data_IF_483449705302
#
_entry.id   IF_483449705302
#
_cell.length_a   1.000
_cell.length_b   1.000
_cell.length_c   1.000
_cell.angle_alpha   90.00
_cell.angle_beta   90.00
_cell.angle_gamma   90.00
#
_symmetry.space_group_name_H-M   'P 1'
#
loop_
_entity.id
_entity.type
_entity.pdbx_description
1 polymer ?
#
# COMPACT_ATOMS: atom_id res chain seq x y z
N UNK A 1 -16.74 -4.67 -12.14
CA UNK A 1 -18.12 -4.45 -11.56
C UNK A 1 -18.65 -3.52 -10.74
N UNK A 2 -18.18 -3.03 -9.67
CA UNK A 2 -18.69 -2.42 -8.49
C UNK A 2 -18.42 -1.12 -8.95
N UNK A 3 -16.93 -0.88 -9.72
CA UNK A 3 -16.40 0.30 -10.09
C UNK A 3 -17.39 1.41 -11.38
N UNK A 4 -17.51 0.43 -12.11
CA UNK A 4 -18.69 0.41 -13.41
C UNK A 4 -19.49 1.06 -13.05
N UNK A 5 -20.38 0.63 -12.26
CA UNK A 5 -21.84 0.80 -11.41
C UNK A 5 -21.43 2.30 -10.82
N UNK A 6 -21.01 2.49 -9.87
CA UNK A 6 -20.30 3.74 -8.97
C UNK A 6 -20.26 4.67 -10.37
N UNK A 7 -19.61 4.40 -11.20
CA UNK A 7 -19.02 5.51 -12.32
C UNK A 7 -20.18 5.79 -12.75
N UNK A 8 -21.74 4.69 -13.72
CA UNK A 8 -22.65 5.11 -13.83
C UNK A 8 -23.39 5.89 -13.04
N UNK A 9 -23.90 5.90 -12.16
CA UNK A 9 -24.33 6.74 -10.81
C UNK A 9 -23.90 7.76 -10.85
N UNK A 10 -22.46 8.12 -10.32
CA UNK A 10 -22.02 9.32 -10.38
C UNK A 10 -22.25 10.14 -11.63
N UNK A 11 -22.22 9.38 -12.72
CA UNK A 11 -22.34 10.29 -13.84
C UNK A 11 -23.75 10.81 -14.24
N UNK A 12 -24.74 9.90 -13.56
CA UNK A 12 -26.07 10.57 -13.59
C UNK A 12 -26.33 11.64 -12.12
N UNK A 13 -25.63 11.74 -11.68
CA UNK A 13 -25.60 12.68 -10.41
C UNK A 13 -25.40 13.85 -10.86
N UNK A 14 -23.82 13.69 -11.85
CA UNK A 14 -23.44 15.06 -12.19
C UNK A 14 -24.15 15.27 -13.68
N UNK A 15 -25.18 14.90 -14.68
CA UNK A 15 -25.82 15.17 -15.46
C UNK A 15 -27.41 15.57 -14.99
N UNK A 16 -27.70 15.23 -13.76
CA UNK A 16 -28.74 15.97 -12.93
C UNK A 16 -28.24 17.54 -12.48
N UNK A 17 -27.31 17.04 -11.71
CA UNK A 17 -26.80 18.79 -11.50
C UNK A 17 -26.42 19.64 -12.13
N UNK A 18 -26.26 19.34 -13.23
CA UNK A 18 -25.43 20.43 -14.49
C UNK A 18 -26.68 20.45 -15.05
N UNK A 19 -28.07 20.29 -15.19
CA UNK A 19 -29.23 20.58 -15.83
C UNK A 19 -29.97 21.25 -15.19
N UNK A 20 -29.72 20.88 -13.56
CA UNK A 20 -31.01 21.96 -12.68
C UNK A 20 -30.16 22.67 -11.77
N UNK A 21 -28.52 22.90 -11.85
CA UNK A 21 -27.85 23.70 -10.69
C UNK A 21 -27.39 24.88 -11.70
N UNK A 22 -26.88 25.31 -10.52
CA UNK A 22 -26.15 26.84 -11.20
C UNK A 22 -24.61 26.52 -11.69
N UNK A 23 -24.08 26.86 -13.01
CA UNK A 23 -22.44 26.70 -13.46
C UNK A 23 -21.69 26.37 -11.99
N UNK A 24 -20.87 25.33 -12.00
CA UNK A 24 -20.02 25.23 -10.56
C UNK A 24 -20.49 25.31 -9.51
N UNK A 25 -21.44 24.85 -9.20
CA UNK A 25 -22.08 24.56 -8.05
C UNK A 25 -21.65 23.51 -7.05
N UNK A 26 -21.65 23.36 -5.88
CA UNK A 26 -21.22 22.49 -4.76
C UNK A 26 -21.04 21.29 -4.96
N UNK A 27 -23.00 20.98 -5.00
CA UNK A 27 -22.61 19.71 -5.45
C UNK A 27 -22.17 18.76 -6.57
N UNK A 28 -21.66 20.16 -7.86
CA UNK A 28 -21.32 19.02 -8.92
C UNK A 28 -20.32 18.95 -8.40
N UNK A 29 -19.54 20.30 -7.87
CA UNK A 29 -18.06 19.87 -7.32
C UNK A 29 -17.60 18.86 -6.62
N UNK A 30 -18.83 18.49 -5.67
CA UNK A 30 -18.72 16.77 -4.87
C UNK A 30 -18.83 15.68 -6.10
N UNK A 31 -19.53 15.51 -6.94
CA UNK A 31 -19.79 14.69 -7.86
C UNK A 31 -18.77 14.59 -8.76
N UNK A 32 -17.95 15.71 -9.17
CA UNK A 32 -16.64 15.44 -10.12
C UNK A 32 -15.78 15.63 -8.85
N UNK A 33 -15.22 15.36 -7.63
CA UNK A 33 -14.57 14.73 -6.96
C UNK A 33 -14.73 13.57 -6.61
N UNK A 34 -15.96 12.75 -6.76
CA UNK A 34 -15.99 11.38 -6.72
C UNK A 34 -16.06 10.66 -7.81
N UNK A 35 -15.89 11.61 -9.00
CA UNK A 35 -16.10 10.94 -10.61
C UNK A 35 -14.46 10.44 -10.20
N UNK A 36 -13.58 11.99 -9.85
CA UNK A 36 -11.91 11.35 -9.85
C UNK A 36 -11.64 10.28 -9.34
N UNK A 37 -11.61 10.32 -7.92
CA UNK A 37 -11.80 9.07 -6.93
C UNK A 37 -11.78 7.39 -7.74
N UNK A 38 -13.13 7.81 -8.27
CA UNK A 38 -13.52 6.14 -8.82
C UNK A 38 -12.74 5.58 -10.28
N UNK A 39 -11.93 7.25 -10.93
CA UNK A 39 -11.69 7.19 -12.21
C UNK A 39 -9.99 6.48 -11.80
N UNK A 40 -9.62 7.32 -10.53
CA UNK A 40 -7.92 6.63 -10.04
C UNK A 40 -8.09 5.27 -9.25
N UNK A 41 -9.29 5.01 -8.99
CA UNK A 41 -9.24 3.69 -8.40
C UNK A 41 -9.40 2.63 -9.92
N UNK A 42 -9.45 2.97 -11.10
CA UNK A 42 -9.59 2.43 -12.50
C UNK A 42 -8.41 2.88 -12.75
N UNK A 43 -7.96 2.98 -12.24
CA UNK A 43 -6.23 3.63 -12.89
C UNK A 43 -6.31 4.85 -14.47
N UNK A 44 -7.60 5.12 -14.78
CA UNK A 44 -8.07 6.04 -15.36
C UNK A 44 -7.40 7.86 -14.65
N UNK A 45 -6.03 8.28 -14.92
CA UNK A 45 -5.56 8.62 -14.12
C UNK A 45 -6.03 9.71 -14.95
N UNK A 46 -5.94 10.26 -16.41
CA UNK A 46 -5.94 11.41 -16.97
C UNK A 46 -7.72 11.87 -16.86
N UNK A 47 -8.49 10.91 -16.46
CA UNK A 47 -9.75 11.58 -16.70
C UNK A 47 -10.29 11.89 -15.32
N UNK A 48 -9.35 11.37 -14.49
CA UNK A 48 -9.44 11.39 -12.59
C UNK A 48 -9.02 13.10 -12.69
N UNK A 49 -7.97 13.85 -13.18
CA UNK A 49 -6.79 14.57 -13.22
C UNK A 49 -8.23 15.59 -13.59
N UNK A 50 -8.65 15.55 -14.69
CA UNK A 50 -9.59 16.56 -16.05
C UNK A 50 -10.66 16.73 -14.62
N UNK A 51 -11.58 15.98 -13.72
CA UNK A 51 -12.42 16.01 -12.72
C UNK A 51 -12.11 16.50 -11.53
N UNK A 52 -11.37 16.45 -10.97
CA UNK A 52 -10.57 16.69 -9.86
C UNK A 52 -10.27 18.56 -10.22
N UNK A 53 -9.85 18.53 -11.29
CA UNK A 53 -9.18 19.97 -11.49
C UNK A 53 -10.57 20.80 -11.49
N UNK A 54 -11.50 20.69 -12.26
CA UNK A 54 -12.77 21.10 -12.59
C UNK A 54 -13.65 21.02 -11.05
N UNK A 55 -13.37 19.92 -10.15
CA UNK A 55 -14.14 20.53 -8.56
C UNK A 55 -13.15 21.38 -7.62
N UNK A 56 -11.79 21.40 -7.82
CA UNK A 56 -11.22 22.24 -7.38
C UNK A 56 -11.38 23.79 -7.52
N UNK A 57 -11.68 23.52 -8.96
CA UNK A 57 -12.22 25.20 -9.68
C UNK A 57 -13.23 25.35 -9.33
N UNK A 58 -14.30 24.78 -8.90
CA UNK A 58 -15.51 25.09 -8.47
C UNK A 58 -15.42 25.24 -7.09
N UNK A 59 -14.80 24.24 -6.31
CA UNK A 59 -14.74 24.50 -4.58
C UNK A 59 -14.04 26.36 -4.19
N UNK A 60 -13.10 26.69 -5.51
CA UNK A 60 -12.16 27.65 -5.21
C UNK A 60 -13.10 28.91 -5.39
N UNK A 61 -14.17 28.94 -6.49
CA UNK A 61 -15.38 29.55 -6.72
C UNK A 61 -16.17 30.19 -5.58
N UNK A 62 -16.76 29.19 -4.90
CA UNK A 62 -17.51 29.08 -3.53
C UNK A 62 -16.68 29.20 -2.32
N UNK A 63 -15.63 29.79 -2.37
CA UNK A 63 -15.24 30.25 -1.06
C UNK A 63 -14.21 28.73 0.22
N UNK A 64 -14.46 27.70 -0.42
CA UNK A 64 -14.27 26.19 -0.28
C UNK A 64 -13.15 25.96 0.26
N UNK A 65 -12.22 26.73 0.74
CA UNK A 65 -10.59 26.74 0.92
C UNK A 65 -10.27 25.69 1.31
N UNK A 66 -10.89 24.93 2.68
CA UNK A 66 -10.55 23.62 3.42
C UNK A 66 -10.63 22.41 2.70
N UNK A 67 -11.62 22.56 1.98
CA UNK A 67 -12.06 21.32 0.88
C UNK A 67 -11.09 21.32 -0.29
N UNK A 68 -10.88 22.33 -1.06
CA UNK A 68 -9.87 22.52 -1.64
C UNK A 68 -8.54 21.80 -1.86
N UNK A 69 -7.75 22.44 -0.31
CA UNK A 69 -7.09 21.30 -0.07
C UNK A 69 -6.77 20.16 -0.37
N UNK A 70 -7.85 19.48 0.08
CA UNK A 70 -8.54 18.26 0.37
C UNK A 70 -8.19 17.51 -0.99
N UNK A 71 -9.04 18.35 -2.58
CA UNK A 71 -8.58 17.64 -3.73
C UNK A 71 -7.51 18.09 -3.97
N UNK A 72 -6.81 19.08 -3.90
CA UNK A 72 -5.53 19.82 -4.41
C UNK A 72 -4.33 18.43 -4.20
N UNK A 73 -4.25 17.85 -2.89
CA UNK A 73 -3.72 16.25 -2.82
C UNK A 73 -3.91 15.38 -3.70
N UNK A 74 -5.28 15.09 -3.65
CA UNK A 74 -5.68 14.52 -4.45
C UNK A 74 -4.89 14.33 -6.15
N UNK A 75 -5.08 15.64 -6.61
CA UNK A 75 -4.65 16.13 -7.45
C UNK A 75 -2.89 15.78 -8.10
N UNK A 76 -2.35 16.30 -6.82
CA UNK A 76 -0.80 15.62 -6.71
C UNK A 76 -0.87 14.23 -6.58
N UNK A 77 -1.71 13.59 -6.71
CA UNK A 77 -1.54 11.79 -5.98
C UNK A 77 -1.95 11.62 -7.56
N UNK A 78 -2.61 11.71 -8.20
CA UNK A 78 -2.96 11.66 -9.62
C UNK A 78 -2.04 11.90 -10.30
N UNK A 79 -1.18 13.27 -10.19
CA UNK A 79 0.22 13.31 -10.83
C UNK A 79 1.39 12.87 -10.95
N UNK A 80 1.31 12.22 -9.98
CA UNK A 80 2.46 11.28 -9.03
C UNK A 80 2.35 9.78 -10.01
N UNK A 81 0.70 9.60 -9.97
CA UNK A 81 0.35 8.01 -11.18
C UNK A 81 0.90 8.51 -12.03
N UNK A 82 0.57 9.32 -12.95
CA UNK A 82 1.14 9.94 -13.73
C UNK A 82 2.86 10.62 -14.26
N UNK A 83 3.52 10.02 -13.28
CA UNK A 83 4.80 10.21 -13.06
C UNK A 83 5.48 11.94 -13.38
N UNK A 84 3.56 12.62 -13.42
CA UNK A 84 4.35 14.02 -13.75
C UNK A 84 4.60 14.89 -12.40
N UNK A 85 6.14 14.78 -12.01
CA UNK A 85 6.47 14.88 -10.91
C UNK A 85 6.73 16.28 -10.18
N UNK A 86 6.92 17.38 -10.91
CA UNK A 86 7.04 18.76 -10.95
C UNK A 86 5.91 19.46 -10.58
N UNK A 87 4.29 18.89 -11.51
CA UNK A 87 2.74 19.10 -11.25
C UNK A 87 2.34 18.94 -10.06
N UNK A 88 3.18 17.84 -9.56
CA UNK A 88 2.58 17.05 -8.08
C UNK A 88 3.20 18.17 -6.93
N UNK A 89 4.52 18.03 -7.38
CA UNK A 89 5.32 19.20 -6.22
C UNK A 89 4.08 20.18 -5.88
N UNK A 90 3.63 21.35 -7.25
CA UNK A 90 3.09 22.26 -6.92
C UNK A 90 1.71 22.19 -6.29
N UNK A 91 1.01 21.19 -7.10
CA UNK A 91 -0.57 20.96 -6.13
C UNK A 91 -0.15 20.90 -4.67
N UNK A 92 0.59 19.56 -4.07
CA UNK A 92 1.08 19.53 -2.97
C UNK A 92 1.07 21.07 -2.42
N UNK A 93 1.94 21.58 -2.71
CA UNK A 93 2.63 23.32 -1.96
C UNK A 93 1.06 24.11 -2.12
N UNK A 94 0.73 24.23 -3.13
CA UNK A 94 -0.50 24.60 -3.36
C UNK A 94 -1.48 23.99 -2.18
N UNK A 95 -1.53 23.02 -1.78
CA UNK A 95 -2.54 22.34 -0.73
C UNK A 95 -1.87 22.67 0.90
N UNK A 96 -0.81 22.48 0.96
CA UNK A 96 0.17 23.12 1.96
C UNK A 96 -0.01 24.53 2.43
N UNK A 97 -0.71 25.48 1.56
CA UNK A 97 -0.25 26.75 1.78
C UNK A 97 -1.70 26.78 2.41
N UNK A 98 -2.65 26.56 1.46
CA UNK A 98 -3.84 26.31 1.89
C UNK A 98 -4.23 26.05 3.14
N UNK A 99 -4.05 24.67 3.73
CA UNK A 99 -4.12 23.88 5.13
C UNK A 99 -3.44 24.62 6.41
N UNK A 100 -1.99 25.52 6.54
CA UNK A 100 -1.17 25.79 7.05
C UNK A 100 -2.42 27.59 7.30
N UNK A 101 -2.54 28.31 6.30
CA UNK A 101 -3.65 28.96 6.52
C UNK A 101 -5.14 28.69 7.05
N UNK A 102 -5.90 28.02 6.93
CA UNK A 102 -7.09 27.50 7.04
C UNK A 102 -7.16 27.00 8.51
N UNK A 103 -6.04 25.79 9.15
CA UNK A 103 -5.99 25.01 10.12
C UNK A 103 -4.39 25.31 10.48
N UNK A 104 -3.66 25.91 10.36
CA UNK A 104 -2.69 26.17 11.20
C UNK A 104 -1.86 25.27 11.08
N UNK A 105 -0.01 25.68 11.11
CA UNK A 105 1.09 25.00 10.59
C UNK A 105 1.13 23.30 11.47
N UNK A 106 0.43 23.07 12.60
CA UNK A 106 0.41 21.76 13.74
C UNK A 106 -0.34 21.09 13.55
N UNK A 107 -1.45 21.37 12.33
CA UNK A 107 -2.32 20.71 11.80
C UNK A 107 -2.38 18.84 11.37
N UNK A 108 -2.60 18.09 11.70
CA UNK A 108 -1.88 16.39 11.16
C UNK A 108 -2.27 16.69 9.74
N UNK A 109 -3.48 17.40 9.24
CA UNK A 109 -3.21 17.96 7.18
C UNK A 109 -2.18 17.79 7.03
N UNK A 110 -1.54 19.11 7.85
CA UNK A 110 -0.43 19.83 7.21
C UNK A 110 0.71 18.67 7.37
N UNK A 111 1.27 17.64 8.38
CA UNK A 111 1.70 16.75 8.39
C UNK A 111 1.26 15.48 7.40
N UNK A 112 0.40 15.33 6.51
CA UNK A 112 -0.19 14.37 5.89
C UNK A 112 0.53 14.54 4.12
N UNK A 113 0.52 15.99 4.30
CA UNK A 113 1.21 16.78 2.96
C UNK A 113 2.41 16.81 2.86
N UNK A 114 3.35 17.17 3.97
CA UNK A 114 4.54 16.26 4.09
C UNK A 114 5.02 15.39 4.34
N UNK A 115 4.07 14.05 4.35
CA UNK A 115 4.60 12.69 3.54
C UNK A 115 4.57 12.30 2.34
N UNK A 116 2.93 13.57 1.69
CA UNK A 116 2.82 13.40 0.15
C UNK A 116 4.33 13.45 -0.94
N UNK A 117 5.10 14.85 0.17
CA UNK A 117 6.20 15.43 -0.65
C UNK A 117 7.09 14.65 -0.41
N UNK A 118 7.26 13.59 0.64
CA UNK A 118 8.66 12.60 1.10
C UNK A 118 8.46 11.79 -0.06
N UNK A 119 6.93 10.98 0.26
CA UNK A 119 7.13 9.85 -0.81
C UNK A 119 7.52 10.26 -2.19
N UNK A 120 6.97 11.75 -2.82
CA UNK A 120 7.82 11.74 -4.25
C UNK A 120 9.16 12.02 -4.19
N UNK A 121 9.63 13.12 -3.22
CA UNK A 121 10.99 12.87 -3.00
C UNK A 121 12.26 11.88 -2.80
N UNK A 122 11.61 10.82 -2.18
CA UNK A 122 12.23 9.44 -2.03
C UNK A 122 11.50 8.77 -3.63
N UNK A 123 10.72 8.75 -4.08
CA UNK A 123 10.78 8.47 -5.70
C UNK A 123 11.45 8.59 -7.09
N UNK A 124 11.63 10.32 -6.63
CA UNK A 124 12.84 11.09 -7.54
C UNK A 124 14.46 11.09 -6.85
N UNK A 125 14.90 10.16 -6.18
CA UNK A 125 15.98 10.20 -5.45
C UNK A 125 16.39 11.12 -4.77
N UNK A 126 15.81 12.42 -4.34
CA UNK A 126 15.85 13.16 -3.35
C UNK A 126 16.06 13.23 -2.29
N UNK A 127 16.63 11.97 -1.40
CA UNK A 127 16.54 11.63 -0.04
C UNK A 127 16.27 12.07 0.48
N UNK A 128 17.30 13.28 0.75
CA UNK A 128 17.44 14.54 1.65
C UNK A 128 16.17 15.30 2.03
N UNK A 129 15.82 15.73 1.31
CA UNK A 129 14.61 16.42 1.38
C UNK A 129 13.11 15.51 1.53
N UNK A 130 13.72 14.27 0.78
CA UNK A 130 12.68 13.04 1.60
C UNK A 130 12.57 13.00 3.17
N UNK A 131 14.16 12.84 3.77
CA UNK A 131 14.18 13.18 4.92
C UNK A 131 13.17 13.84 5.75
N UNK A 132 14.17 15.46 5.62
CA UNK A 132 13.50 16.46 5.89
C UNK A 132 11.98 16.82 6.18
N UNK A 133 10.94 16.03 4.61
CA UNK A 133 9.52 16.21 4.61
C UNK A 133 9.00 15.12 5.99
N UNK A 134 9.72 14.12 5.86
CA UNK A 134 9.67 13.16 7.46
C UNK A 134 9.34 13.74 8.75
N UNK A 135 10.94 14.32 8.68
CA UNK A 135 10.92 14.91 10.17
C UNK A 135 10.15 16.28 10.46
N UNK A 136 9.50 16.94 9.22
CA UNK A 136 8.69 17.96 9.50
C UNK A 136 6.92 17.62 10.42
N UNK A 137 6.87 16.12 9.18
CA UNK A 137 5.51 15.40 9.42
C UNK A 137 5.51 14.73 11.33
N UNK A 138 7.07 13.73 11.48
CA UNK A 138 6.92 13.60 12.59
C UNK A 138 6.96 14.73 13.90
N UNK A 139 7.28 15.89 13.83
CA UNK A 139 7.40 16.63 14.74
C UNK A 139 5.85 17.24 14.74
N UNK A 140 4.91 17.11 13.96
CA UNK A 140 3.45 17.33 14.01
C UNK A 140 3.00 16.14 14.77
N UNK A 141 3.17 15.73 14.37
CA UNK A 141 2.60 14.11 14.87
C UNK A 141 3.06 13.51 16.28
N UNK A 142 3.77 14.02 16.56
CA UNK A 142 4.56 14.04 18.45
C UNK A 142 3.79 15.12 18.88
N UNK A 143 3.00 15.51 18.35
CA UNK A 143 2.37 16.78 19.35
C UNK A 143 0.93 16.78 18.88
N UNK A 144 0.47 15.75 19.23
CA UNK A 144 -1.67 15.60 18.65
C UNK A 144 -2.39 16.67 19.64
N UNK A 145 -2.73 17.29 18.54
CA UNK A 145 -3.93 18.38 18.97
C UNK A 145 -5.04 17.88 19.17
N UNK A 146 -5.51 17.95 20.57
CA UNK A 146 -7.27 17.54 20.71
C UNK A 146 -8.37 17.53 19.99
N UNK A 147 -8.76 16.51 19.69
CA UNK A 147 -9.94 15.74 18.56
C UNK A 147 -9.30 15.28 17.61
N UNK A 148 -8.25 15.23 17.02
CA UNK A 148 -8.34 14.54 16.07
C UNK A 148 -8.06 13.21 16.67
N UNK A 149 -8.15 11.51 15.61
CA UNK A 149 -8.89 10.22 15.78
C UNK A 149 -7.17 9.83 15.96
N UNK A 150 -6.45 9.58 16.96
CA UNK A 150 -5.35 9.20 17.05
C UNK A 150 -4.82 7.78 15.42
N UNK A 151 -5.74 7.37 15.15
CA UNK A 151 -6.07 6.57 14.15
C UNK A 151 -4.93 7.25 12.73
N UNK A 152 -5.37 8.63 12.55
CA UNK A 152 -5.22 9.54 11.65
C UNK A 152 -3.34 9.85 11.73
N UNK A 153 -3.17 9.74 12.77
CA UNK A 153 -1.46 10.20 13.37
C UNK A 153 -0.84 8.07 12.86
N UNK A 154 -0.99 7.61 13.41
CA UNK A 154 -1.23 6.12 13.21
C UNK A 154 -1.21 5.49 11.76
N UNK A 155 -1.96 6.39 10.92
CA UNK A 155 -1.61 6.26 9.66
C UNK A 155 -0.32 6.48 8.68
N UNK A 156 0.02 7.97 9.39
CA UNK A 156 0.94 8.45 9.17
C UNK A 156 2.25 8.34 9.75
N UNK A 157 2.38 7.45 10.67
CA UNK A 157 3.43 7.02 11.29
C UNK A 157 3.67 5.90 10.28
N UNK A 158 2.39 4.85 10.02
CA UNK A 158 3.49 4.13 9.07
C UNK A 158 3.59 4.30 7.80
N UNK A 159 3.24 5.62 7.12
CA UNK A 159 3.76 5.51 5.82
C UNK A 159 4.89 6.40 5.65
N UNK A 160 5.38 7.12 6.94
CA UNK A 160 6.79 7.42 7.05
C UNK A 160 7.66 6.32 7.21
N UNK A 161 6.95 5.09 8.35
CA UNK A 161 8.02 3.84 8.41
C UNK A 161 8.24 3.46 6.93
N UNK A 162 7.44 3.15 5.82
CA UNK A 162 7.30 2.92 4.74
C UNK A 162 8.48 3.48 3.54
N UNK A 163 8.90 5.06 3.97
CA UNK A 163 9.89 5.75 3.48
C UNK A 163 11.23 5.62 3.90
N UNK A 164 10.91 4.96 5.68
CA UNK A 164 12.43 5.12 6.24
C UNK A 164 12.88 3.73 5.61
N UNK A 165 12.12 2.29 5.76
CA UNK A 165 12.40 1.58 4.97
C UNK A 165 13.28 1.35 3.81
N UNK A 166 12.65 2.32 2.82
CA UNK A 166 13.08 2.69 1.45
C UNK A 166 14.50 3.40 1.67
N UNK A 167 14.64 3.97 2.67
CA UNK A 167 15.66 4.82 2.54
C UNK A 167 16.77 3.67 3.44
N UNK A 168 16.30 2.63 3.61
CA UNK A 168 17.04 1.83 4.26
C UNK A 168 17.62 1.96 5.93
N UNK A 169 16.73 2.94 6.90
CA UNK A 169 16.82 2.91 7.94
C UNK A 169 15.91 2.17 8.65
N UNK A 170 15.93 1.35 8.29
CA UNK A 170 15.38 0.00 9.35
C UNK A 170 14.77 -0.24 10.89
N UNK A 171 15.84 0.87 11.18
CA UNK A 171 15.22 0.87 13.11
C UNK A 171 14.50 2.03 13.25
N UNK A 172 14.80 3.19 12.41
CA UNK A 172 13.50 4.38 12.57
C UNK A 172 12.58 4.29 11.76
N UNK A 173 12.17 3.10 10.86
CA UNK A 173 11.41 2.48 10.45
C UNK A 173 10.38 1.95 11.67
N UNK A 174 10.94 0.66 12.38
CA UNK A 174 10.53 0.22 12.86
C UNK A 174 9.76 0.67 14.50
N UNK A 175 10.62 1.51 14.78
CA UNK A 175 10.21 2.49 16.16
C UNK A 175 9.33 3.01 15.40
N UNK A 176 8.55 3.60 14.45
CA UNK A 176 7.70 4.36 14.11
C UNK A 176 6.44 3.08 14.32
N UNK A 177 6.48 2.17 13.57
CA UNK A 177 6.01 0.79 13.03
C UNK A 177 5.47 0.84 14.82
N UNK A 178 5.47 0.44 15.66
CA UNK A 178 5.86 0.44 17.31
C UNK A 178 4.77 1.51 17.99
N UNK A 179 5.48 2.64 17.36
CA UNK A 179 4.27 3.79 17.82
C UNK A 179 2.83 3.45 17.67
N UNK A 180 2.69 3.06 16.18
CA UNK A 180 1.12 3.02 15.34
C UNK A 180 0.88 1.70 15.65
N UNK A 181 1.46 0.58 15.85
CA UNK A 181 0.87 -0.14 16.82
C UNK A 181 -0.12 -0.34 17.85
N UNK A 182 0.81 0.60 18.68
CA UNK A 182 0.33 0.75 19.75
C UNK A 182 -0.80 1.60 19.94
N UNK A 183 -0.93 2.61 18.90
CA UNK A 183 -2.40 3.22 18.48
C UNK A 183 -3.15 2.32 18.42
N UNK A 184 -3.39 1.24 17.24
CA UNK A 184 -4.23 0.68 16.69
C UNK A 184 -4.69 -0.61 17.56
N UNK A 185 -3.86 -0.73 18.45
CA UNK A 185 -4.47 -1.77 19.24
C UNK A 185 -5.22 -1.43 20.30
N UNK A 186 -5.43 -0.55 20.57
CA UNK A 186 -6.16 0.03 21.43
C UNK A 186 -7.58 0.25 20.65
N UNK A 187 -7.82 0.01 19.14
CA UNK A 187 -8.98 0.54 18.24
C UNK A 187 -9.27 -0.31 18.04
N UNK A 188 -11.10 -0.85 18.59
CA UNK A 188 -11.77 -1.97 18.10
C UNK A 188 -11.74 -1.69 16.61
N UNK A 189 -12.20 -3.14 16.19
CA UNK A 189 -12.38 -3.40 14.53
C UNK A 189 -10.99 -3.50 13.54
N UNK A 190 -9.57 -2.89 14.47
CA UNK A 190 -8.39 -2.59 13.24
C UNK A 190 -7.65 -3.88 13.27
N UNK A 191 -7.70 -4.82 13.75
CA UNK A 191 -7.30 -6.28 13.61
C UNK A 191 -6.46 -6.23 12.33
N UNK A 192 -7.01 -6.25 11.19
CA UNK A 192 -6.30 -6.48 9.66
C UNK A 192 -5.22 -5.44 10.24
N UNK A 193 -5.29 -4.37 10.10
CA UNK A 193 -4.03 -2.98 10.15
C UNK A 193 -3.20 -3.65 11.12
N UNK A 194 -3.48 -4.00 12.40
CA UNK A 194 -2.58 -4.45 13.12
C UNK A 194 -1.99 -5.77 12.62
N UNK A 195 -2.20 -6.44 12.12
CA UNK A 195 -1.26 -7.75 11.36
C UNK A 195 -0.53 -7.26 10.35
N UNK A 196 -1.25 -6.09 9.66
CA UNK A 196 -0.38 -5.70 8.09
C UNK A 196 0.85 -4.71 9.06
N UNK A 197 0.98 -4.01 9.84
CA UNK A 197 2.00 -3.88 10.86
C UNK A 197 2.89 -4.73 11.10
N UNK A 198 2.39 -5.81 11.78
CA UNK A 198 3.48 -6.71 12.21
C UNK A 198 3.93 -7.35 11.35
N UNK A 199 3.63 -7.91 10.14
CA UNK A 199 3.97 -8.33 8.95
C UNK A 199 5.35 -7.35 8.71
N UNK A 200 4.93 -5.95 8.51
CA UNK A 200 6.11 -4.87 8.02
C UNK A 200 7.17 -5.19 8.94
N UNK A 201 6.46 -5.26 10.43
CA UNK A 201 8.01 -5.24 11.43
C UNK A 201 8.58 -6.85 11.35
N UNK A 202 8.11 -7.51 10.68
CA UNK A 202 8.47 -9.13 10.55
C UNK A 202 9.39 -9.16 9.55
N UNK A 203 9.06 -8.11 8.37
CA UNK A 203 10.27 -8.24 7.28
C UNK A 203 11.68 -7.08 7.71
N UNK A 204 11.30 -6.29 8.19
CA UNK A 204 12.24 -5.75 8.78
C UNK A 204 13.02 -6.14 9.57
N UNK A 205 12.92 -6.61 10.66
CA UNK A 205 13.52 -7.70 11.74
C UNK A 205 14.24 -8.54 10.79
N UNK A 206 13.34 -9.43 9.62
CA UNK A 206 14.24 -10.55 9.08
C UNK A 206 15.57 -9.73 8.42
N UNK A 207 15.35 -8.37 8.04
CA UNK A 207 16.51 -7.95 6.93
C UNK A 207 17.85 -7.39 8.19
N UNK A 208 17.41 -6.88 9.40
CA UNK A 208 18.43 -6.70 10.49
C UNK A 208 18.28 -8.12 11.35
N UNK A 209 18.78 -9.33 10.54
CA UNK A 209 19.13 -10.11 11.39
C UNK A 209 18.28 -10.89 12.42
N UNK A 210 17.16 -10.15 12.74
CA UNK A 210 16.72 -10.79 14.10
C UNK A 210 15.35 -11.65 13.61
N UNK A 211 15.97 -12.71 13.34
CA UNK A 211 15.04 -13.71 12.78
C UNK A 211 13.85 -14.15 14.02
N UNK A 212 14.26 -14.22 15.14
CA UNK A 212 13.51 -14.81 16.42
C UNK A 212 12.26 -13.67 16.35
N UNK A 213 12.64 -12.39 16.57
CA UNK A 213 11.52 -11.17 16.67
C UNK A 213 10.62 -11.38 14.72
N UNK A 214 11.93 -11.33 13.74
CA UNK A 214 10.71 -11.61 12.70
C UNK A 214 9.65 -12.66 12.37
N UNK A 215 9.88 -14.06 13.21
CA UNK A 215 8.90 -15.51 13.39
C UNK A 215 8.19 -14.33 14.46
N UNK A 216 8.34 -13.72 15.73
CA UNK A 216 7.58 -13.94 16.41
C UNK A 216 5.93 -12.70 16.11
N UNK A 217 6.62 -12.01 15.20
CA UNK A 217 5.80 -10.82 14.50
C UNK A 217 5.42 -11.66 13.31
N UNK A 218 5.49 -12.17 12.66
CA UNK A 218 5.07 -12.91 11.52
C UNK A 218 3.56 -13.89 12.05
N UNK A 219 4.15 -14.28 13.49
CA UNK A 219 3.25 -15.61 14.18
C UNK A 219 1.73 -14.71 14.58
N UNK A 220 2.43 -13.50 15.42
CA UNK A 220 1.17 -12.97 15.89
C UNK A 220 0.20 -12.10 14.51
N UNK A 221 0.97 -11.88 13.40
CA UNK A 221 0.18 -11.13 12.02
C UNK A 221 -0.83 -12.35 11.53
N UNK A 222 -0.27 -13.61 11.55
CA UNK A 222 -1.07 -14.82 10.85
C UNK A 222 -1.93 -15.36 11.31
N UNK A 223 -1.38 -15.32 12.98
CA UNK A 223 -2.91 -14.95 14.22
C UNK A 223 -4.56 -14.65 13.94
N UNK A 224 -3.47 -13.01 13.98
CA UNK A 224 -4.59 -12.07 13.93
C UNK A 224 -5.77 -12.61 12.53
N UNK A 225 -5.24 -12.63 11.03
CA UNK A 225 -5.76 -13.04 9.84
C UNK A 225 -6.29 -14.25 10.00
N UNK A 226 -5.91 -15.25 10.74
CA UNK A 226 -7.05 -16.58 10.61
C UNK A 226 -7.98 -16.16 11.59
N UNK A 227 -8.08 -15.36 12.82
CA UNK A 227 -8.78 -15.13 13.50
C UNK A 227 -10.09 -13.82 12.90
N UNK A 228 -9.67 -12.86 11.84
CA UNK A 228 -10.52 -12.24 11.06
C UNK A 228 -10.90 -13.12 10.02
N UNK A 229 -10.93 -14.05 9.79
CA UNK A 229 -11.37 -14.99 8.68
C UNK A 229 -10.29 -15.03 7.10
N UNK A 230 -9.12 -14.18 7.29
CA UNK A 230 -8.79 -13.59 6.06
C UNK A 230 -7.36 -14.56 5.84
N UNK A 231 -7.95 -16.28 6.38
CA UNK A 231 -6.78 -17.20 6.53
C UNK A 231 -6.52 -17.88 4.86
N UNK A 232 -7.43 -17.56 4.05
CA UNK A 232 -7.20 -17.59 2.77
C UNK A 232 -6.68 -16.72 1.40
N UNK A 233 -6.15 -15.25 2.11
CA UNK A 233 -5.85 -14.40 1.14
C UNK A 233 -4.35 -14.24 0.93
N UNK A 234 -3.95 -13.73 -0.26
CA UNK A 234 -2.92 -13.56 -0.77
C UNK A 234 -1.67 -13.38 0.24
N UNK A 235 -2.63 -11.99 0.99
CA UNK A 235 -1.37 -11.62 2.13
C UNK A 235 -1.18 -12.47 2.96
N UNK A 236 -2.06 -13.14 3.55
CA UNK A 236 -2.12 -14.38 4.54
C UNK A 236 -0.74 -15.53 4.37
N UNK A 237 -0.94 -16.13 3.26
CA UNK A 237 0.32 -16.66 2.40
C UNK A 237 1.74 -16.08 2.18
N UNK A 238 1.39 -14.82 1.48
CA UNK A 238 2.63 -14.15 1.72
C UNK A 238 3.75 -14.22 2.92
N UNK A 239 2.38 -13.77 4.25
CA UNK A 239 3.39 -13.74 5.55
C UNK A 239 3.51 -15.03 6.03
N UNK A 240 2.82 -16.36 5.89
CA UNK A 240 3.58 -17.49 6.13
C UNK A 240 4.94 -18.30 5.23
N UNK A 241 5.17 -17.46 3.97
CA UNK A 241 5.90 -17.44 3.29
C UNK A 241 7.27 -17.37 4.19
N UNK A 242 7.27 -15.68 4.30
CA UNK A 242 7.68 -14.76 4.95
C UNK A 242 8.17 -15.44 6.45
N UNK A 243 7.49 -16.03 7.10
CA UNK A 243 7.60 -16.69 8.76
C UNK A 243 8.40 -18.22 8.50
N UNK A 244 8.36 -18.92 6.98
CA UNK A 244 8.67 -19.68 6.74
C UNK A 244 10.54 -19.33 6.53
N UNK A 245 10.85 -18.32 5.72
CA UNK A 245 12.31 -17.83 5.79
C UNK A 245 12.78 -17.58 6.77
N UNK A 246 12.29 -17.28 7.89
CA UNK A 246 12.84 -16.55 9.36
C UNK A 246 13.16 -18.31 10.17
N UNK A 247 12.18 -19.07 10.13
CA UNK A 247 12.36 -20.08 10.59
C UNK A 247 13.63 -21.01 10.13
N UNK A 248 13.83 -20.95 8.40
CA UNK A 248 14.88 -21.28 7.75
C UNK A 248 16.29 -21.08 8.85
N UNK A 249 16.47 -19.84 8.81
CA UNK A 249 17.46 -19.11 9.37
C UNK A 249 17.53 -19.10 10.82
N UNK A 250 16.53 -19.76 11.71
CA UNK A 250 16.42 -20.45 13.21
C UNK A 250 16.68 -21.42 13.24
N UNK A 251 17.18 -22.78 11.71
CA UNK A 251 17.17 -23.74 11.83
C UNK A 251 16.26 -24.79 11.93
N UNK A 252 14.90 -23.92 12.22
CA UNK A 252 13.80 -25.00 12.70
C UNK A 252 12.93 -25.35 10.78
N UNK A 253 13.95 -26.44 10.40
CA UNK A 253 13.59 -26.54 9.06
C UNK A 253 12.24 -27.15 8.47
N UNK A 254 11.98 -28.19 9.46
CA UNK A 254 10.79 -28.81 9.25
C UNK A 254 9.44 -28.30 9.37
N UNK A 255 9.88 -26.84 10.57
CA UNK A 255 8.18 -25.81 10.28
C UNK A 255 8.74 -24.68 9.54
N UNK A 256 9.38 -24.71 8.52
CA UNK A 256 9.35 -24.07 7.51
C UNK A 256 8.87 -24.25 6.38
N UNK A 257 9.05 -25.94 6.14
CA UNK A 257 8.58 -27.04 5.35
C UNK A 257 6.81 -26.80 5.53
N UNK A 258 6.52 -27.08 6.59
CA UNK A 258 4.84 -26.67 7.46
C UNK A 258 3.93 -25.23 6.35
N UNK A 259 5.13 -24.61 6.93
CA UNK A 259 5.06 -22.97 6.77
C UNK A 259 4.77 -23.12 4.82
N UNK A 260 5.64 -23.02 4.65
CA UNK A 260 6.34 -23.19 3.18
C UNK A 260 4.98 -23.86 2.19
N UNK A 261 4.90 -24.83 2.74
CA UNK A 261 3.27 -25.59 2.01
C UNK A 261 1.83 -25.21 2.22
N UNK A 262 1.63 -24.15 3.22
CA UNK A 262 0.59 -23.65 3.71
C UNK A 262 0.19 -22.77 2.90
N UNK A 263 1.49 -21.92 2.56
CA UNK A 263 1.55 -20.63 1.29
C UNK A 263 1.62 -21.08 -0.11
N UNK A 264 2.06 -22.32 0.00
CA UNK A 264 1.97 -22.27 -1.84
C UNK A 264 0.40 -22.66 -2.16
N UNK A 265 -0.09 -23.13 -1.14
CA UNK A 265 -1.62 -24.09 -1.30
C UNK A 265 -2.43 -22.95 -1.24
N UNK A 266 -2.42 -21.89 -0.92
CA UNK A 266 -2.99 -20.17 -0.49
C UNK A 266 -2.42 -19.46 -2.04
N UNK A 267 -1.42 -19.27 -2.29
CA UNK A 267 -0.65 -18.41 -3.40
C UNK A 267 -0.96 -19.19 -4.67
N UNK A 268 -1.40 -20.57 -4.71
CA UNK A 268 -1.60 -21.13 -5.90
C UNK A 268 -3.23 -21.00 -6.19
N UNK A 269 -3.93 -20.93 -5.54
CA UNK A 269 -5.86 -20.40 -5.26
C UNK A 269 -5.93 -19.63 -5.61
N UNK A 270 -5.17 -18.43 -5.39
CA UNK A 270 -5.12 -16.73 -5.08
C UNK A 270 -4.69 -15.88 -6.21
N UNK A 271 -3.81 -16.46 -6.65
CA UNK A 271 -2.84 -16.16 -7.75
C UNK A 271 -2.29 -16.96 -9.06
N UNK A 272 -2.47 -18.21 -8.56
CA UNK A 272 -2.00 -19.34 -9.90
C UNK A 272 -0.85 -19.85 -9.37
N UNK A 273 -0.30 -20.69 -10.05
CA UNK A 273 0.82 -21.66 -10.23
C UNK A 273 2.25 -21.07 -10.71
N UNK A 274 1.71 -19.79 -11.68
CA UNK A 274 3.18 -19.14 -12.73
C UNK A 274 3.19 -17.58 -12.12
N UNK A 275 1.88 -17.04 -10.48
CA UNK A 275 2.71 -16.19 -10.31
C UNK A 275 3.88 -16.01 -9.54
N UNK A 276 4.79 -14.18 -9.57
CA UNK A 276 6.15 -14.48 -8.97
C UNK A 276 6.11 -14.64 -7.69
N UNK A 277 5.40 -14.96 -6.58
CA UNK A 277 4.87 -14.90 -5.19
C UNK A 277 4.93 -16.36 -4.98
N UNK A 278 4.24 -17.06 -5.84
CA UNK A 278 4.17 -18.31 -6.02
C UNK A 278 5.21 -19.32 -6.40
N UNK A 279 5.69 -18.68 -7.65
CA UNK A 279 7.25 -19.09 -7.51
C UNK A 279 8.61 -18.97 -6.91
N UNK A 280 8.39 -17.76 -5.87
CA UNK A 280 9.23 -18.02 -4.97
C UNK A 280 8.98 -18.71 -3.57
N UNK A 281 7.92 -19.17 -3.34
CA UNK A 281 7.03 -20.35 -2.23
C UNK A 281 8.03 -21.57 -2.82
N UNK A 282 7.86 -21.80 -4.62
CA UNK A 282 8.57 -23.17 -5.13
C UNK A 282 9.84 -23.12 -4.96
N UNK A 283 10.97 -21.94 -4.73
CA UNK A 283 11.83 -22.01 -4.58
C UNK A 283 12.30 -22.43 -3.47
N UNK A 284 11.72 -21.55 -2.43
CA UNK A 284 12.07 -21.87 -0.75
C UNK A 284 11.77 -23.58 -0.19
N UNK A 285 10.46 -23.96 -1.20
CA UNK A 285 10.50 -25.54 -0.68
C UNK A 285 11.60 -26.24 -1.67
N UNK A 286 11.75 -26.15 -2.45
CA UNK A 286 13.07 -26.81 -3.06
C UNK A 286 14.63 -26.88 -2.51
N UNK A 287 14.77 -25.63 -2.35
CA UNK A 287 15.80 -25.47 -1.09
C UNK A 287 15.35 -26.17 0.15
N UNK A 288 14.75 -25.84 1.09
CA UNK A 288 14.17 -27.05 2.49
C UNK A 288 14.46 -28.40 2.18
N UNK A 289 13.88 -28.63 1.34
CA UNK A 289 13.88 -30.59 1.22
C UNK A 289 14.79 -31.04 0.92
N UNK A 290 16.20 -30.02 -0.14
CA UNK A 290 17.20 -30.32 -0.29
C UNK A 290 17.76 -30.35 0.97
N UNK A 291 18.14 -29.36 2.49
CA UNK A 291 18.71 -29.02 3.18
C UNK A 291 18.35 -30.23 4.42
N UNK A 292 17.09 -31.13 4.28
CA UNK A 292 16.43 -32.17 4.87
C UNK A 292 17.16 -33.61 3.87
N UNK A 293 17.65 -33.73 2.86
CA UNK A 293 18.07 -34.73 2.30
C UNK A 293 16.86 -35.46 1.73
N UNK A 294 15.54 -34.72 1.30
CA UNK A 294 14.31 -35.43 0.71
C UNK A 294 14.32 -34.68 -1.10
N UNK A 295 15.66 -35.43 -1.92
CA UNK A 295 16.51 -34.86 -2.84
C UNK A 295 14.80 -35.31 -3.98
N UNK A 296 14.39 -36.71 -3.63
CA UNK A 296 12.86 -36.85 -5.04
C UNK A 296 11.63 -36.07 -4.43
N UNK A 297 11.41 -35.28 -3.32
CA UNK A 297 10.42 -33.97 -3.35
C UNK A 297 10.84 -32.90 -3.91
N UNK A 298 12.06 -32.28 -3.41
CA UNK A 298 12.87 -31.32 -4.71
C UNK A 298 13.11 -31.39 -6.02
N UNK A 299 13.24 -32.63 -6.67
CA UNK A 299 13.03 -33.18 -7.99
C UNK A 299 12.02 -33.43 -8.63
N UNK A 300 11.10 -33.24 -7.65
CA UNK A 300 9.20 -33.50 -8.22
C UNK A 300 8.75 -31.62 -8.28
N UNK A 301 9.45 -31.21 -6.89
CA UNK A 301 9.05 -29.26 -7.25
C UNK A 301 9.78 -28.61 -8.56
N UNK A 302 10.92 -29.39 -8.84
CA UNK A 302 11.62 -28.51 -10.06
C UNK A 302 11.23 -29.01 -11.22
N UNK A 303 10.92 -30.24 -11.66
CA UNK A 303 10.06 -31.03 -12.94
C UNK A 303 8.93 -30.47 -13.18
N UNK A 304 8.30 -29.96 -12.22
CA UNK A 304 6.65 -29.45 -12.05
C UNK A 304 6.74 -28.19 -12.98
N UNK A 305 8.03 -27.27 -12.02
CA UNK A 305 8.24 -26.03 -12.12
C UNK A 305 8.92 -25.92 -13.77
N UNK A 306 9.69 -26.81 -14.22
CA UNK A 306 10.49 -26.39 -15.54
C UNK A 306 9.54 -27.59 -16.80
N UNK A 307 8.14 -28.43 -16.62
CA UNK A 307 8.00 -29.07 -17.12
C UNK A 307 6.83 -27.98 -17.92
N UNK A 308 6.13 -26.73 -16.95
CA UNK A 308 5.42 -25.75 -17.13
C UNK A 308 5.88 -24.72 -17.70
N UNK A 309 7.22 -24.35 -17.80
CA UNK A 309 8.19 -23.39 -18.36
C UNK A 309 8.11 -23.77 -19.77
N UNK A 310 8.23 -25.34 -20.12
CA UNK A 310 8.87 -25.68 -21.63
C UNK A 310 7.49 -25.51 -22.14
N UNK A 311 6.20 -25.65 -21.88
CA UNK A 311 5.03 -26.08 -22.52
C UNK A 311 4.74 -24.37 -22.82
N UNK A 312 4.51 -23.80 -21.64
CA UNK A 312 4.57 -21.45 -22.58
C UNK A 312 5.37 -21.28 -23.33
N UNK A 313 6.79 -21.86 -23.71
CA UNK A 313 7.64 -21.60 -24.78
C UNK A 313 7.11 -22.10 -25.84
N UNK A 314 6.33 -23.36 -25.83
CA UNK A 314 6.10 -24.46 -27.20
C UNK A 314 4.90 -23.39 -27.67
N UNK A 315 4.36 -23.31 -26.78
CA UNK A 315 2.76 -23.09 -27.38
C UNK A 315 2.92 -21.23 -27.76
N UNK A 316 4.38 -20.54 -27.40
CA UNK A 316 4.65 -19.14 -27.76
C UNK A 316 5.32 -19.26 -29.40
N UNK A 317 6.33 -20.23 -29.51
CA UNK A 317 6.61 -20.61 -30.47
C UNK A 317 5.88 -21.22 -31.56
N UNK A 318 4.89 -22.18 -31.27
CA UNK A 318 3.60 -22.58 -32.17
C UNK A 318 3.16 -21.13 -32.86
N UNK A 319 3.15 -20.66 -32.04
CA UNK A 319 2.17 -19.27 -33.02
C UNK A 319 2.81 -18.38 -33.85
N UNK A 320 3.98 -18.56 -33.50
CA UNK A 320 5.36 -17.17 -34.17
C UNK A 320 5.32 -18.34 -35.57
N UNK A 321 5.54 -19.99 -36.00
CA UNK A 321 5.95 -20.62 -37.13
C UNK A 321 4.83 -21.34 -37.69
N UNK A 322 3.27 -21.06 -37.20
CA UNK A 322 2.62 -20.89 -38.48
C UNK A 322 1.72 -20.08 -38.82
N UNK A 323 1.85 -19.37 -39.51
CA UNK A 323 1.06 -18.49 -39.74
C UNK A 323 -0.48 -18.83 -40.25
#
# INVERSE_FOLDING_TARGET
MQFDEAQKLCQMALDIHRENGSPSSLEEAADRRLMGMICESKGDHETALEHLVLASMAMVANGQESEVASVDCSIGDTYLSLNRYDEAILAYQKALTSLKSSKGENHPAVASVFVRLADLYNKTGKLRDSRSYCENALRIYEKPIPGIAPEEIASGLTDISAIYDSLNELEHALKLLKKALKIYSDVPGQQNTVAGIEAQMGVMHYMLGNYSESYSSFKSATTKLRASGEKKSAFFGIALNQMGLACVQRYAINEAVELFEEARFILEQEYGPYHPDTLGVYSNLAGTYDAIGRYLTFLNILSYKFAKFHVYSCDSLANIIFP
#
